data_IF_109553948938
#
_entry.id   IF_109553948938
#
_cell.length_a   1.000
_cell.length_b   1.000
_cell.length_c   1.000
_cell.angle_alpha   90.00
_cell.angle_beta   90.00
_cell.angle_gamma   90.00
#
_symmetry.space_group_name_H-M   'P 1'
#
loop_
_entity.id
_entity.type
_entity.pdbx_description
1 polymer ?
#
# COMPACT_ATOMS: atom_id res chain seq x y z
N UNK A 1 4.00 -30.02 -0.30
CA UNK A 1 3.73 -28.45 -1.23
C UNK A 1 2.57 -27.59 -0.34
N UNK A 2 2.38 -26.63 -0.43
CA UNK A 2 1.29 -25.66 -0.17
C UNK A 2 0.21 -25.73 -1.14
N UNK A 3 -0.91 -25.43 -0.90
CA UNK A 3 -2.41 -25.86 -1.27
C UNK A 3 -1.92 -24.31 -2.57
N UNK A 4 -0.92 -23.12 -2.71
CA UNK A 4 -0.88 -22.02 -3.29
C UNK A 4 0.28 -22.48 -4.10
N UNK A 5 1.07 -23.17 -3.61
CA UNK A 5 2.06 -23.23 -4.73
C UNK A 5 2.57 -23.47 -5.89
N UNK A 6 2.91 -22.34 -6.82
CA UNK A 6 2.79 -22.60 -8.38
C UNK A 6 1.54 -22.05 -8.78
N UNK A 7 0.94 -20.97 -8.15
CA UNK A 7 -0.10 -20.20 -8.42
C UNK A 7 0.34 -19.00 -8.46
N UNK A 8 -0.17 -17.77 -9.12
CA UNK A 8 -0.12 -16.65 -9.41
C UNK A 8 0.83 -15.31 -8.29
N UNK A 9 -0.13 -16.39 -7.11
CA UNK A 9 -0.21 -15.64 -5.61
C UNK A 9 1.20 -15.73 -5.24
N UNK A 10 2.00 -17.05 -5.96
CA UNK A 10 3.59 -17.35 -5.28
C UNK A 10 3.67 -18.23 -3.94
N UNK A 11 4.77 -18.13 -3.03
CA UNK A 11 4.97 -19.04 -1.83
C UNK A 11 5.40 -17.76 -1.50
N UNK A 12 4.70 -17.19 0.23
CA UNK A 12 5.41 -16.17 0.81
C UNK A 12 6.83 -16.72 1.75
N UNK A 13 7.66 -15.97 2.15
CA UNK A 13 8.74 -16.50 2.89
C UNK A 13 8.29 -17.37 4.45
N UNK A 14 9.54 -17.65 4.79
CA UNK A 14 9.13 -18.12 6.02
C UNK A 14 8.76 -16.98 7.35
N UNK A 15 7.65 -17.28 8.14
CA UNK A 15 7.90 -16.23 9.29
C UNK A 15 8.77 -15.54 10.12
N UNK A 16 9.72 -16.66 9.91
CA UNK A 16 10.84 -16.63 10.91
C UNK A 16 12.39 -15.48 10.15
N UNK A 17 12.15 -15.42 8.27
CA UNK A 17 13.01 -14.85 7.81
C UNK A 17 12.28 -13.52 7.36
N UNK A 18 10.76 -13.32 7.19
CA UNK A 18 9.80 -12.21 7.30
C UNK A 18 10.16 -11.19 8.89
N UNK A 19 10.21 -12.00 10.06
CA UNK A 19 10.42 -11.24 11.25
C UNK A 19 11.96 -10.39 11.17
N UNK A 20 12.88 -11.49 9.87
CA UNK A 20 14.38 -10.31 9.82
C UNK A 20 14.00 -9.22 9.10
N UNK A 21 13.43 -9.17 8.36
CA UNK A 21 12.97 -8.27 7.23
C UNK A 21 12.47 -6.54 8.70
N UNK A 22 11.37 -6.68 8.98
CA UNK A 22 11.26 -5.23 10.14
C UNK A 22 12.23 -4.73 10.60
N UNK A 23 13.49 -5.01 10.63
CA UNK A 23 14.32 -4.74 11.58
C UNK A 23 14.96 -3.02 11.29
N UNK A 24 14.40 -2.69 11.90
CA UNK A 24 14.58 -0.66 11.54
C UNK A 24 13.55 -0.25 11.26
N UNK A 25 12.39 -0.74 11.01
CA UNK A 25 11.22 -0.38 10.89
C UNK A 25 10.09 -0.23 11.71
N UNK A 26 9.92 -1.39 12.60
CA UNK A 26 9.30 -1.67 13.54
C UNK A 26 9.57 -3.10 14.75
N UNK A 27 9.15 -2.51 15.41
CA UNK A 27 9.80 -3.59 16.67
C UNK A 27 8.69 -4.78 16.21
N UNK A 28 9.38 -5.92 16.62
CA UNK A 28 8.82 -7.35 16.72
C UNK A 28 8.05 -6.96 18.00
N UNK A 29 7.88 -6.55 18.50
CA UNK A 29 7.25 -6.23 20.05
C UNK A 29 5.66 -5.82 19.47
N UNK A 30 5.15 -5.50 18.66
CA UNK A 30 4.54 -5.32 18.24
C UNK A 30 3.56 -6.24 16.96
N UNK A 31 2.70 -6.72 18.36
CA UNK A 31 1.76 -7.91 18.33
C UNK A 31 0.55 -8.12 17.95
N UNK A 32 -0.37 -6.80 18.60
CA UNK A 32 -1.65 -6.16 18.52
C UNK A 32 -2.32 -6.75 16.84
N UNK A 33 -3.28 -7.17 16.74
CA UNK A 33 -3.69 -7.72 15.65
C UNK A 33 -2.59 -8.72 14.23
N UNK A 34 -2.50 -8.18 13.63
CA UNK A 34 -1.04 -8.08 12.53
C UNK A 34 0.39 -7.76 13.00
N UNK A 35 -0.05 -6.73 13.89
CA UNK A 35 1.49 -6.22 13.97
C UNK A 35 2.72 -5.86 13.07
N UNK A 36 3.95 -6.61 13.69
CA UNK A 36 4.94 -6.33 12.84
C UNK A 36 4.44 -6.96 11.50
N UNK A 37 4.21 -8.14 11.70
CA UNK A 37 3.85 -8.93 10.18
C UNK A 37 3.26 -8.25 9.23
N UNK A 38 2.39 -7.35 9.06
CA UNK A 38 1.96 -6.57 8.29
C UNK A 38 3.21 -6.12 7.47
N UNK A 39 3.55 -5.19 8.22
CA UNK A 39 5.19 -4.49 7.80
C UNK A 39 6.19 -5.19 6.94
N UNK A 40 6.55 -6.63 7.06
CA UNK A 40 6.95 -7.98 6.68
C UNK A 40 6.70 -8.01 5.49
N UNK A 41 5.29 -8.03 5.27
CA UNK A 41 4.79 -8.88 3.95
C UNK A 41 4.61 -7.49 3.05
N UNK A 42 4.37 -6.19 3.56
CA UNK A 42 4.73 -5.11 2.51
C UNK A 42 6.41 -5.02 1.69
N UNK A 43 7.23 -5.36 3.13
CA UNK A 43 8.87 -5.00 2.48
C UNK A 43 8.92 -6.46 1.49
N UNK A 44 8.39 -7.23 1.79
CA UNK A 44 8.25 -8.58 1.11
C UNK A 44 7.90 -8.55 -0.39
N UNK A 45 6.73 -7.86 -0.54
CA UNK A 45 5.74 -7.34 -1.40
C UNK A 45 7.00 -6.53 -2.80
N UNK A 46 7.57 -5.53 -2.18
CA UNK A 46 8.45 -4.35 -2.59
C UNK A 46 9.96 -5.38 -3.01
N UNK A 47 10.42 -6.50 -2.33
CA UNK A 47 11.51 -7.01 -2.64
C UNK A 47 11.44 -8.15 -4.37
N UNK A 48 10.38 -8.32 -4.19
CA UNK A 48 9.56 -9.38 -5.25
C UNK A 48 9.10 -8.04 -6.46
N UNK A 49 9.66 -6.70 -6.15
CA UNK A 49 8.94 -5.77 -7.20
C UNK A 49 7.89 -5.56 -7.27
N UNK A 50 7.06 -5.78 -6.21
CA UNK A 50 5.60 -4.91 -6.13
C UNK A 50 5.55 -3.59 -5.21
N UNK A 51 5.88 -2.38 -5.99
CA UNK A 51 5.90 -1.31 -5.57
C UNK A 51 4.48 -0.77 -5.52
N UNK A 52 3.79 -1.13 -5.80
CA UNK A 52 2.60 -0.44 -5.44
C UNK A 52 1.44 -1.05 -4.83
N UNK A 53 1.55 -1.06 -3.48
CA UNK A 53 0.90 -1.37 -2.62
C UNK A 53 -0.76 -0.59 -1.80
N UNK A 54 -1.74 -1.41 -1.37
CA UNK A 54 -2.49 -0.27 -1.48
C UNK A 54 -3.45 -1.26 0.14
N UNK A 55 -3.16 -0.15 1.28
CA UNK A 55 -3.42 -0.87 2.76
C UNK A 55 -4.88 -0.79 2.28
N UNK A 56 -5.99 -1.56 2.10
CA UNK A 56 -7.57 -1.14 2.03
C UNK A 56 -8.18 -2.02 3.67
N UNK A 57 -8.45 -1.43 3.83
CA UNK A 57 -8.91 -1.81 5.70
C UNK A 57 -10.47 -1.08 6.17
N UNK A 58 -11.04 -1.58 7.03
CA UNK A 58 -11.49 -1.21 7.79
C UNK A 58 -11.64 0.14 8.66
N UNK A 59 -12.87 0.80 8.84
CA UNK A 59 -12.16 1.96 9.73
C UNK A 59 -11.81 1.66 11.31
N UNK A 60 -11.39 2.25 12.00
CA UNK A 60 -10.79 2.47 13.02
C UNK A 60 -9.67 0.80 13.77
N UNK A 61 -9.25 0.56 12.26
CA UNK A 61 -8.39 -0.70 12.60
C UNK A 61 -6.99 -0.09 12.99
N UNK A 62 -6.73 -0.03 14.62
CA UNK A 62 -5.32 -0.18 15.03
C UNK A 62 -4.05 -0.28 14.69
N UNK A 63 -4.46 -1.45 14.49
CA UNK A 63 -2.65 -2.35 14.04
C UNK A 63 -2.23 -1.97 13.09
N UNK A 64 -3.05 -1.35 12.04
CA UNK A 64 -2.78 -0.07 10.87
C UNK A 64 -2.89 0.91 10.59
N UNK A 65 -3.46 1.45 11.85
CA UNK A 65 -3.26 2.97 12.17
C UNK A 65 -1.69 3.04 13.21
N UNK A 66 -1.81 2.46 13.51
CA UNK A 66 -0.11 2.35 14.46
C UNK A 66 0.77 1.81 13.48
N UNK A 67 0.44 0.77 12.74
CA UNK A 67 1.72 0.08 12.55
C UNK A 67 1.86 0.70 11.01
N UNK A 68 1.01 0.09 10.36
CA UNK A 68 0.77 -0.06 8.78
C UNK A 68 0.65 1.20 7.86
N UNK A 69 -0.02 2.29 8.69
CA UNK A 69 0.34 3.96 8.24
C UNK A 69 1.97 4.15 8.90
N UNK A 70 1.68 4.08 9.88
CA UNK A 70 2.89 4.55 10.51
C UNK A 70 4.24 4.60 10.18
N UNK A 71 4.60 3.47 9.41
CA UNK A 71 6.12 3.06 8.83
C UNK A 71 5.61 3.29 6.77
N UNK A 72 4.41 4.04 7.00
CA UNK A 72 4.86 4.42 5.38
C UNK A 72 6.00 4.99 4.74
N UNK A 73 6.28 5.81 5.54
CA UNK A 73 7.42 7.12 5.54
C UNK A 73 8.57 6.66 5.47
N UNK A 74 8.83 5.74 6.26
CA UNK A 74 10.53 4.59 6.90
C UNK A 74 10.69 3.65 5.17
N UNK A 75 9.47 2.79 5.12
CA UNK A 75 9.56 2.31 3.93
C UNK A 75 10.06 3.12 2.48
N UNK A 76 9.19 4.02 2.18
CA UNK A 76 9.67 5.19 1.46
C UNK A 76 11.12 5.09 1.74
N UNK A 77 11.73 5.81 2.66
CA UNK A 77 12.77 6.16 3.06
C UNK A 77 13.95 5.06 2.33
N UNK A 78 13.88 4.11 2.92
CA UNK A 78 14.55 2.52 2.49
C UNK A 78 14.17 2.17 1.03
N UNK A 79 13.05 1.96 0.22
CA UNK A 79 12.70 1.21 -0.88
C UNK A 79 12.12 3.10 -1.90
N UNK A 80 12.64 3.75 -2.36
CA UNK A 80 12.45 5.06 -2.85
C UNK A 80 10.98 4.92 -3.66
N UNK A 81 10.99 4.35 -4.52
CA UNK A 81 10.06 3.90 -5.73
C UNK A 81 8.80 3.01 -4.99
N UNK A 82 8.21 2.67 -3.77
CA UNK A 82 7.26 2.20 -3.17
C UNK A 82 6.53 3.63 -2.76
N UNK A 83 4.82 3.24 -4.13
CA UNK A 83 3.86 3.68 -3.73
C UNK A 83 3.11 2.99 -2.88
N UNK A 84 2.97 3.78 -1.65
CA UNK A 84 1.88 2.73 -0.71
C UNK A 84 0.61 3.78 -0.19
N UNK A 85 -0.44 3.44 -0.18
CA UNK A 85 -1.43 4.25 0.00
C UNK A 85 -2.00 3.67 1.21
N UNK A 86 -3.07 4.21 2.47
CA UNK A 86 -3.81 3.35 3.15
C UNK A 86 -5.04 3.78 2.48
N UNK A 87 -6.36 3.02 2.84
CA UNK A 87 -7.62 3.49 2.46
C UNK A 87 -8.68 2.65 3.26
N UNK A 88 -9.16 3.77 3.88
CA UNK A 88 -10.05 3.35 5.10
C UNK A 88 -11.80 2.92 4.58
N UNK A 89 -11.87 1.66 4.44
CA UNK A 89 -13.29 1.52 4.32
C UNK A 89 -14.26 1.79 5.56
N UNK A 90 -14.96 2.87 5.67
CA UNK A 90 -16.12 3.18 6.30
C UNK A 90 -17.54 3.67 5.62
N UNK A 91 -18.00 2.72 6.08
CA UNK A 91 -19.55 3.30 5.80
C UNK A 91 -20.19 4.32 5.62
N UNK A 92 -19.52 5.43 6.77
CA UNK A 92 -20.21 7.01 7.03
C UNK A 92 -18.92 7.69 6.04
N UNK A 93 -18.14 7.54 5.74
CA UNK A 93 -17.01 8.19 4.68
C UNK A 93 -17.83 7.72 2.94
N UNK A 94 -17.95 8.95 2.59
CA UNK A 94 -18.08 8.99 1.18
C UNK A 94 -17.33 7.83 0.05
N UNK A 95 -17.95 7.02 -0.71
CA UNK A 95 -17.17 6.23 -1.62
C UNK A 95 -15.75 6.86 -2.30
N UNK A 96 -16.66 8.59 -3.08
CA UNK A 96 -15.74 8.96 -3.23
C UNK A 96 -14.23 9.27 -3.14
N UNK A 97 -13.86 9.56 -1.79
CA UNK A 97 -13.31 9.73 -1.11
C UNK A 97 -12.09 8.40 -0.93
N UNK A 98 -12.76 6.77 -1.10
CA UNK A 98 -12.27 5.87 -1.02
C UNK A 98 -11.71 5.63 -2.75
N UNK A 99 -12.23 5.78 -3.90
CA UNK A 99 -12.10 6.29 -5.15
C UNK A 99 -11.02 7.15 -5.97
N UNK A 100 -11.53 8.50 -5.29
CA UNK A 100 -10.44 9.03 -5.49
C UNK A 100 -8.58 9.06 -4.72
N UNK A 101 -8.59 8.17 -3.52
CA UNK A 101 -6.59 7.89 -3.52
C UNK A 101 -6.76 6.71 -4.62
N UNK A 102 -7.40 5.33 -4.30
CA UNK A 102 -7.26 4.75 -5.07
C UNK A 102 -6.70 5.45 -6.98
N UNK A 103 -7.30 6.19 -7.14
CA UNK A 103 -7.60 7.16 -8.64
C UNK A 103 -6.11 7.71 -8.86
N UNK A 104 -5.51 8.34 -7.72
CA UNK A 104 -4.32 9.14 -7.58
C UNK A 104 -3.26 8.15 -7.36
N UNK A 105 -2.94 7.38 -6.65
CA UNK A 105 -2.22 6.09 -6.46
C UNK A 105 -1.96 5.39 -7.65
N UNK A 106 -3.17 5.48 -8.69
CA UNK A 106 -2.94 4.53 -10.04
C UNK A 106 -2.12 5.67 -10.86
N UNK A 107 -3.01 6.77 -10.79
CA UNK A 107 -2.01 7.85 -11.43
C UNK A 107 -0.57 8.02 -11.60
N UNK A 108 -0.04 7.95 -10.34
CA UNK A 108 1.08 7.92 -10.14
C UNK A 108 2.10 6.33 -10.05
N UNK A 109 1.31 5.55 -10.23
CA UNK A 109 2.09 3.89 -10.77
C UNK A 109 2.07 4.29 -12.19
N UNK A 110 1.04 4.70 -12.68
CA UNK A 110 1.29 5.23 -14.44
C UNK A 110 2.34 6.07 -14.92
N UNK A 111 2.49 6.90 -13.91
CA UNK A 111 3.60 8.43 -14.12
C UNK A 111 4.89 7.29 -14.01
N UNK A 112 5.31 6.63 -13.44
CA UNK A 112 6.29 6.27 -12.85
C UNK A 112 6.95 4.97 -13.68
N UNK A 113 5.86 4.18 -14.30
CA UNK A 113 6.11 3.10 -15.66
C UNK A 113 6.62 3.90 -16.82
N UNK A 114 6.10 5.07 -17.11
CA UNK A 114 6.10 5.81 -18.20
C UNK A 114 7.49 6.73 -17.79
N UNK A 115 7.30 7.42 -17.08
CA UNK A 115 8.49 8.91 -16.76
C UNK A 115 9.70 8.17 -15.66
N UNK A 116 9.96 6.75 -15.63
CA UNK A 116 10.91 6.37 -14.50
C UNK A 116 11.16 7.26 -13.27
N UNK A 117 10.29 8.38 -12.72
CA UNK A 117 10.55 9.09 -12.00
C UNK A 117 10.03 8.07 -10.50
N UNK A 118 10.55 8.89 -9.13
CA UNK A 118 9.82 8.29 -7.75
C UNK A 118 8.85 8.66 -8.10
N UNK A 119 8.12 8.46 -6.63
CA UNK A 119 7.42 8.83 -6.00
C UNK A 119 7.77 10.35 -4.71
N UNK A 120 6.96 11.04 -5.15
CA UNK A 120 7.37 12.45 -4.27
C UNK A 120 6.08 12.17 -3.17
N UNK A 121 6.58 13.48 -2.10
CA UNK A 121 5.84 12.95 -0.85
C UNK A 121 4.56 14.40 -0.86
N UNK A 122 4.45 15.08 -1.94
CA UNK A 122 3.53 15.94 -2.72
C UNK A 122 2.20 15.19 -3.24
N UNK A 123 2.70 14.06 -3.81
CA UNK A 123 1.71 12.96 -4.48
C UNK A 123 0.44 12.31 -3.25
N UNK A 124 0.72 12.40 -2.16
CA UNK A 124 0.23 11.59 -1.17
C UNK A 124 -1.14 12.44 -0.57
N UNK A 125 -0.54 14.09 -0.64
CA UNK A 125 -2.09 15.09 -0.76
C UNK A 125 -2.09 14.99 -2.13
N UNK A 126 -3.24 14.66 -2.72
CA UNK A 126 -3.82 14.90 -4.00
C UNK A 126 -3.38 16.33 -4.81
N UNK A 127 -1.79 16.03 -5.26
CA UNK A 127 -2.31 17.31 -6.59
C UNK A 127 -3.50 17.09 -7.49
N UNK A 128 -3.92 17.53 -8.14
CA UNK A 128 -5.17 17.68 -9.00
C UNK A 128 -4.41 16.79 -10.41
N UNK A 129 -4.30 15.46 -10.63
CA UNK A 129 -3.73 14.99 -11.41
C UNK A 129 -5.46 14.16 -12.55
N UNK A 130 -5.81 14.73 -13.54
CA UNK A 130 -7.02 14.40 -14.15
C UNK A 130 -6.25 13.56 -14.88
N UNK A 131 -6.55 12.22 -14.18
CA UNK A 131 -6.62 10.67 -14.85
C UNK A 131 -7.69 10.32 -15.65
N UNK A 132 -8.03 10.60 -16.69
CA UNK A 132 -9.39 9.27 -17.30
C UNK A 132 -9.09 7.68 -17.06
N UNK A 133 -9.92 7.80 -16.20
CA UNK A 133 -10.08 6.73 -15.55
C UNK A 133 -11.81 6.28 -16.33
N UNK A 134 -11.86 5.44 -17.51
CA UNK A 134 -12.96 5.06 -17.95
C UNK A 134 -13.69 3.97 -17.29
N UNK A 135 -14.63 4.30 -16.12
CA UNK A 135 -15.03 3.67 -14.86
C UNK A 135 -16.64 4.49 -15.13
N UNK A 136 -17.62 3.12 -14.99
CA UNK A 136 -18.70 3.81 -15.36
C UNK A 136 -19.39 4.72 -14.09
N UNK A 137 -18.64 5.15 -13.48
CA UNK A 137 -18.48 6.64 -12.36
C UNK A 137 -18.36 7.83 -13.18
N UNK A 138 -17.53 7.65 -14.45
CA UNK A 138 -16.86 8.46 -15.30
C UNK A 138 -17.80 9.33 -16.02
N UNK A 139 -19.08 9.34 -15.90
CA UNK A 139 -20.20 10.09 -16.60
C UNK A 139 -20.79 10.77 -16.06
N UNK A 140 -20.49 10.68 -14.69
CA UNK A 140 -20.86 11.93 -13.65
C UNK A 140 -19.91 13.10 -13.76
N UNK A 141 -21.08 13.91 -14.99
CA UNK A 141 -20.14 15.37 -14.82
C UNK A 141 -20.59 16.47 -13.24
N UNK A 142 -19.45 16.86 -12.72
CA UNK A 142 -19.15 17.09 -11.93
C UNK A 142 -17.95 18.50 -12.32
#
# INVERSE_FOLDING_TARGET
KGAIEGTKFGSFMKISDMRKLVKGVVSTGNIAGEGWFLSAEMIELIHSGVNNIICMQPFACLPNHVTGKGIIGELRRQNPESNIIAVDYDPGASEVNQVNRIKLMLTQAFRQMREKKLPTEENIVAPEAKVKINDKYSALDV
#
